data_IF_024843570044
#
_entry.id   IF_024843570044
#
_cell.length_a   1.000
_cell.length_b   1.000
_cell.length_c   1.000
_cell.angle_alpha   90.00
_cell.angle_beta   90.00
_cell.angle_gamma   90.00
#
_symmetry.space_group_name_H-M   'P 1'
#
loop_
_entity.id
_entity.type
_entity.pdbx_description
1 polymer ?
#
# COMPACT_ATOMS: atom_id res chain seq x y z
N UNK A 1 18.26 16.14 -1.10
CA UNK A 1 19.18 15.53 -2.35
C UNK A 1 18.46 14.20 -1.93
N UNK A 2 18.05 13.61 -2.87
CA UNK A 2 17.89 11.70 -2.89
C UNK A 2 19.29 11.24 -2.43
N UNK A 3 18.67 9.60 -1.22
CA UNK A 3 20.03 9.03 -1.06
C UNK A 3 19.17 7.56 -0.35
N UNK A 4 20.12 6.82 -0.34
CA UNK A 4 19.76 5.16 0.12
C UNK A 4 20.98 4.98 0.91
N UNK A 5 20.61 4.54 2.25
CA UNK A 5 21.28 4.07 3.52
C UNK A 5 20.96 2.80 3.81
N UNK A 6 22.05 2.03 4.31
CA UNK A 6 21.96 0.91 5.45
C UNK A 6 21.92 1.72 6.77
N UNK A 7 20.81 1.01 7.34
CA UNK A 7 21.27 1.17 9.16
C UNK A 7 21.26 0.19 9.95
N UNK A 8 21.36 -0.18 10.82
CA UNK A 8 21.38 -1.06 12.07
C UNK A 8 20.40 -2.15 11.62
N UNK A 9 20.64 -3.15 12.17
CA UNK A 9 19.85 -4.31 12.04
C UNK A 9 19.19 -4.73 11.06
N UNK A 10 19.33 -4.81 9.87
CA UNK A 10 19.17 -5.03 8.61
C UNK A 10 18.18 -4.48 8.17
N UNK A 11 18.04 -2.60 8.43
CA UNK A 11 17.10 -1.70 8.14
C UNK A 11 17.81 -0.56 7.16
N UNK A 12 17.28 -0.01 6.35
CA UNK A 12 16.99 0.56 5.02
C UNK A 12 16.56 1.84 5.36
N UNK A 13 17.07 2.71 4.61
CA UNK A 13 16.34 4.28 4.40
C UNK A 13 16.98 4.72 3.27
N UNK A 14 15.26 5.72 2.82
CA UNK A 14 15.08 5.72 1.05
C UNK A 14 15.06 7.02 1.73
N UNK A 15 15.48 8.17 0.88
CA UNK A 15 15.00 9.55 1.40
C UNK A 15 14.70 10.56 -0.02
N UNK A 16 13.92 10.97 0.16
CA UNK A 16 14.00 12.16 -1.13
C UNK A 16 13.59 13.61 -0.86
N UNK A 17 14.17 14.96 -0.90
CA UNK A 17 13.52 15.86 -0.12
C UNK A 17 13.32 15.70 1.27
N UNK A 18 12.43 16.37 1.98
CA UNK A 18 11.95 15.67 3.25
C UNK A 18 11.16 14.09 3.85
N UNK A 19 10.93 13.41 2.94
CA UNK A 19 10.28 12.47 2.79
C UNK A 19 11.68 11.47 3.55
N UNK A 20 11.56 10.36 3.99
CA UNK A 20 12.05 9.31 4.35
C UNK A 20 11.18 8.10 4.81
N UNK A 21 11.18 6.94 4.33
CA UNK A 21 11.08 5.84 4.20
C UNK A 21 12.05 4.96 4.36
N UNK A 22 11.70 4.42 6.19
CA UNK A 22 12.65 3.38 6.46
C UNK A 22 11.89 2.01 5.94
N UNK A 23 13.20 0.76 5.71
CA UNK A 23 12.30 -1.08 5.00
C UNK A 23 13.13 -1.56 6.33
N UNK A 24 12.75 -3.19 6.97
CA UNK A 24 12.87 -3.65 7.54
C UNK A 24 13.38 -5.01 6.39
N UNK A 25 14.48 -5.46 6.10
CA UNK A 25 14.43 -6.23 5.10
C UNK A 25 14.84 -7.26 5.95
N UNK A 26 14.98 -7.78 7.33
CA UNK A 26 14.99 -8.74 8.47
C UNK A 26 13.31 -9.53 8.05
N UNK A 27 12.87 -8.18 8.51
CA UNK A 27 11.20 -8.98 8.51
C UNK A 27 10.54 -8.64 7.24
N UNK A 28 10.12 -9.13 6.07
CA UNK A 28 9.52 -9.66 4.88
C UNK A 28 9.40 -8.35 4.00
N UNK A 29 11.13 -7.33 4.43
CA UNK A 29 10.57 -5.93 3.54
C UNK A 29 9.60 -5.25 3.80
N UNK A 30 9.16 -4.93 4.75
CA UNK A 30 8.21 -4.16 5.45
C UNK A 30 8.54 -2.94 5.29
N UNK A 31 8.00 -2.10 5.05
CA UNK A 31 8.15 -0.51 5.19
C UNK A 31 7.62 -0.20 6.74
N UNK A 32 8.46 0.04 7.01
CA UNK A 32 8.21 0.12 9.36
C UNK A 32 7.88 1.61 9.25
N UNK A 33 8.34 2.89 8.45
CA UNK A 33 8.04 4.46 8.55
C UNK A 33 8.02 4.86 7.11
N UNK A 34 7.00 5.53 7.27
CA UNK A 34 7.04 6.71 6.03
C UNK A 34 6.63 8.72 6.72
N UNK A 35 7.76 9.36 6.31
CA UNK A 35 7.49 10.62 7.31
C UNK A 35 7.79 11.79 6.09
N UNK A 36 7.41 12.40 6.36
CA UNK A 36 7.53 14.20 5.71
C UNK A 36 8.19 14.58 7.61
N UNK A 37 9.72 15.45 7.22
CA UNK A 37 10.15 15.74 7.85
C UNK A 37 10.53 14.90 9.21
N UNK A 38 9.67 15.32 10.48
CA UNK A 38 9.37 14.63 11.93
C UNK A 38 8.07 13.75 11.90
N UNK A 39 7.20 14.16 10.90
CA UNK A 39 5.78 13.39 11.07
C UNK A 39 5.38 12.12 10.13
N UNK A 40 4.87 11.08 11.27
CA UNK A 40 4.62 10.02 10.59
C UNK A 40 3.62 10.00 10.01
N UNK A 41 3.05 9.14 9.08
CA UNK A 41 1.99 9.03 8.50
C UNK A 41 1.22 7.45 8.37
N UNK A 42 1.83 6.59 8.42
CA UNK A 42 2.18 5.18 9.03
C UNK A 42 2.01 4.71 10.33
N UNK A 43 1.16 4.19 10.69
CA UNK A 43 0.36 3.81 12.28
C UNK A 43 1.95 2.83 12.31
N UNK A 44 2.32 3.19 13.98
CA UNK A 44 3.49 2.77 14.63
C UNK A 44 2.89 2.20 15.73
N UNK A 45 1.44 1.31 15.89
CA UNK A 45 0.95 0.48 16.95
C UNK A 45 1.88 -0.81 17.57
N UNK A 46 2.04 -1.19 18.50
CA UNK A 46 2.59 -2.00 18.42
C UNK A 46 1.97 -4.09 18.39
N UNK A 47 0.88 -3.88 18.24
CA UNK A 47 -0.05 -5.01 17.83
C UNK A 47 0.27 -5.50 16.58
N UNK A 48 0.66 -6.89 17.11
CA UNK A 48 1.04 -7.77 15.48
C UNK A 48 0.06 -6.91 14.16
N UNK A 49 0.42 -6.97 12.74
CA UNK A 49 0.09 -6.74 11.83
C UNK A 49 -0.72 -5.11 11.85
N UNK A 50 -0.38 -4.41 13.21
CA UNK A 50 -0.95 -3.41 13.04
C UNK A 50 -0.27 -2.14 12.29
N UNK A 51 0.90 -2.27 11.88
CA UNK A 51 1.91 -1.16 11.52
C UNK A 51 2.71 -1.48 10.30
N UNK A 52 2.84 -0.12 9.52
CA UNK A 52 4.06 -0.21 7.99
C UNK A 52 3.22 -0.33 6.86
N UNK A 53 3.87 -0.81 5.92
CA UNK A 53 3.47 -1.43 4.76
C UNK A 53 3.79 -2.67 4.46
N UNK A 54 3.02 -3.48 4.07
CA UNK A 54 3.62 -4.87 3.33
C UNK A 54 3.28 -5.02 1.99
N UNK A 55 3.41 -5.97 1.23
CA UNK A 55 3.11 -6.66 0.33
C UNK A 55 3.07 -8.17 0.32
N UNK A 56 1.41 -8.29 -0.30
CA UNK A 56 1.52 -10.25 -0.73
C UNK A 56 0.71 -9.96 -1.82
N UNK A 57 0.03 -11.22 -2.23
CA UNK A 57 -0.21 -12.33 -3.59
C UNK A 57 -2.05 -12.51 -3.22
N UNK A 58 -2.62 -11.92 -4.72
CA UNK A 58 -4.11 -11.80 -4.87
C UNK A 58 -4.52 -12.96 -5.82
N UNK A 59 -5.48 -13.32 -5.37
CA UNK A 59 -6.30 -13.62 -4.24
C UNK A 59 -6.13 -14.09 -2.94
N UNK A 60 -6.37 -13.65 -2.17
CA UNK A 60 -5.96 -14.56 -0.71
C UNK A 60 -6.68 -15.41 -0.88
N UNK A 61 -7.61 -16.00 -1.30
CA UNK A 61 -7.67 -17.59 -1.30
C UNK A 61 -7.12 -18.73 -1.57
N UNK A 62 -5.88 -17.94 -2.01
CA UNK A 62 -4.96 -19.13 -2.47
C UNK A 62 -4.43 -19.47 -1.66
N UNK A 63 -3.93 -18.73 -0.70
CA UNK A 63 -3.43 -18.94 0.05
C UNK A 63 -3.74 -18.91 1.81
N UNK A 64 -4.60 -18.67 2.28
CA UNK A 64 -5.17 -18.79 2.95
C UNK A 64 -5.04 -17.75 4.85
N UNK A 65 -5.54 -17.89 5.76
CA UNK A 65 -4.83 -16.78 6.77
C UNK A 65 -4.32 -18.07 7.46
N UNK A 66 -2.63 -18.03 7.79
CA UNK A 66 -1.60 -16.74 7.64
C UNK A 66 -1.47 -16.06 6.46
N UNK A 67 -0.69 -15.08 6.36
CA UNK A 67 -0.13 -14.84 5.08
C UNK A 67 1.29 -15.69 4.96
N UNK A 68 1.92 -15.42 3.46
CA UNK A 68 2.26 -16.63 3.37
C UNK A 68 4.23 -15.67 3.64
N UNK A 69 4.79 -17.06 4.79
CA UNK A 69 5.98 -16.45 5.41
C UNK A 69 7.06 -15.56 4.17
N UNK A 70 7.77 -16.07 3.04
CA UNK A 70 8.81 -16.03 2.63
C UNK A 70 8.82 -14.44 2.21
N UNK A 71 7.41 -13.89 2.11
CA UNK A 71 7.11 -12.59 1.79
C UNK A 71 6.52 -11.14 2.81
N UNK A 72 6.09 -11.94 4.23
CA UNK A 72 5.46 -11.00 5.06
C UNK A 72 6.19 -11.54 6.00
N UNK A 73 7.55 -12.47 6.50
CA UNK A 73 8.36 -12.38 7.76
C UNK A 73 9.67 -12.62 7.31
N UNK A 74 10.36 -13.24 6.68
CA UNK A 74 11.17 -14.04 6.76
C UNK A 74 11.97 -12.76 6.12
N UNK A 75 13.45 -13.17 5.96
CA UNK A 75 14.64 -12.16 5.51
C UNK A 75 14.31 -11.88 3.85
N UNK A 76 15.05 -10.92 3.30
CA UNK A 76 15.03 -10.04 2.42
C UNK A 76 16.55 -9.99 1.97
N UNK A 77 16.91 -10.79 1.15
CA UNK A 77 18.43 -10.22 0.73
C UNK A 77 18.59 -8.72 0.06
N UNK A 78 19.09 -8.03 0.74
CA UNK A 78 19.21 -6.45 0.04
C UNK A 78 20.66 -6.07 -0.64
N UNK A 79 20.48 -5.25 -1.55
CA UNK A 79 21.21 -4.97 -2.44
C UNK A 79 21.10 -3.47 -2.79
N UNK A 80 21.63 -2.21 -2.48
CA UNK A 80 22.05 -1.06 -3.20
C UNK A 80 22.79 -0.72 -4.84
N UNK A 81 22.28 -0.68 -5.85
CA UNK A 81 22.29 -0.64 -6.91
C UNK A 81 22.11 1.11 -7.67
N UNK A 82 23.33 1.14 -7.77
CA UNK A 82 22.90 2.87 -8.10
C UNK A 82 21.99 3.69 -6.80
N UNK A 83 21.09 3.97 -7.45
CA UNK A 83 20.05 5.13 -7.14
C UNK A 83 18.44 4.20 -6.36
N UNK A 84 19.12 2.55 -6.55
CA UNK A 84 17.97 1.68 -5.57
C UNK A 84 18.08 0.99 -4.80
N UNK A 85 17.50 0.40 -3.83
CA UNK A 85 16.90 -0.43 -2.87
C UNK A 85 16.62 -1.35 -3.32
N UNK A 86 17.12 -2.82 -3.59
CA UNK A 86 16.36 -4.05 -4.08
C UNK A 86 16.18 -4.96 -2.89
N UNK A 87 15.96 -5.68 -2.71
CA UNK A 87 15.42 -6.30 -1.63
C UNK A 87 14.80 -7.81 -2.39
N UNK A 88 15.34 -9.18 -2.69
CA UNK A 88 15.03 -10.47 -3.05
C UNK A 88 14.26 -11.47 -2.14
N UNK A 89 13.28 -11.33 -2.09
CA UNK A 89 12.79 -12.83 -0.89
C UNK A 89 12.94 -14.32 -1.63
N UNK A 90 12.78 -14.93 -0.69
CA UNK A 90 13.55 -16.50 -1.15
C UNK A 90 11.74 -17.39 -1.54
N UNK A 91 11.90 -18.04 -2.70
CA UNK A 91 11.02 -18.94 -3.17
C UNK A 91 9.55 -19.68 -1.84
N UNK A 92 9.12 -19.06 -2.17
CA UNK A 92 7.31 -19.66 -1.34
C UNK A 92 7.25 -20.50 -1.86
N UNK A 93 5.92 -21.38 -0.69
CA UNK A 93 5.84 -22.77 -1.18
C UNK A 93 4.32 -22.71 -2.39
N UNK A 94 3.75 -21.48 -2.48
CA UNK A 94 2.94 -20.92 -4.16
C UNK A 94 4.05 -21.05 -4.82
N UNK A 95 5.43 -21.34 -5.05
CA UNK A 95 5.96 -21.22 -6.05
C UNK A 95 6.65 -19.57 -6.63
N UNK A 96 5.90 -18.45 -6.16
CA UNK A 96 6.81 -17.39 -6.03
C UNK A 96 7.67 -17.13 -5.32
N UNK A 97 8.52 -15.95 -5.91
CA UNK A 97 9.70 -15.26 -4.83
C UNK A 97 9.29 -13.52 -5.52
N UNK A 98 9.37 -13.01 -4.27
CA UNK A 98 9.21 -11.73 -4.77
C UNK A 98 10.62 -10.78 -4.35
N UNK A 99 10.46 -10.18 -5.41
CA UNK A 99 11.55 -8.78 -5.35
C UNK A 99 10.77 -7.22 -5.55
N UNK A 100 11.28 -6.09 -4.16
CA UNK A 100 10.76 -5.06 -3.37
C UNK A 100 11.98 -4.28 -4.08
N UNK A 101 11.60 -3.08 -5.10
CA UNK A 101 12.66 -2.50 -5.41
C UNK A 101 12.24 -0.79 -5.00
N UNK A 102 12.84 -0.08 -4.03
CA UNK A 102 12.72 1.54 -3.75
C UNK A 102 13.61 2.21 -4.28
N UNK A 103 12.85 3.36 -4.95
CA UNK A 103 13.96 4.52 -5.31
C UNK A 103 13.52 5.57 -4.79
N UNK A 104 13.97 6.79 -5.05
CA UNK A 104 13.12 7.94 -5.06
C UNK A 104 12.83 8.62 -6.36
N UNK A 105 11.18 9.33 -6.04
CA UNK A 105 10.64 9.70 -7.60
C UNK A 105 11.01 10.49 -7.86
N UNK A 106 10.86 10.74 -9.05
CA UNK A 106 10.99 11.58 -10.30
C UNK A 106 10.73 13.47 -9.74
N UNK A 107 9.49 13.46 -8.99
CA UNK A 107 9.61 14.80 -8.26
C UNK A 107 10.31 14.66 -6.62
N UNK A 108 9.90 15.96 -5.62
CA UNK A 108 10.37 15.91 -4.31
C UNK A 108 9.03 15.69 -3.65
N UNK A 109 9.81 14.65 -2.74
CA UNK A 109 8.94 14.30 -1.70
C UNK A 109 7.98 12.93 -2.08
N UNK A 110 8.53 12.22 -3.15
CA UNK A 110 8.01 10.81 -3.84
C UNK A 110 8.91 9.56 -3.39
N UNK A 111 8.61 8.76 -3.07
CA UNK A 111 9.59 7.51 -3.04
C UNK A 111 8.59 6.64 -3.89
N UNK A 112 8.98 5.73 -4.78
CA UNK A 112 8.65 5.08 -5.68
C UNK A 112 8.85 3.12 -5.26
N UNK A 113 8.06 2.67 -5.17
CA UNK A 113 8.27 1.13 -4.64
C UNK A 113 7.84 0.18 -5.94
N UNK A 114 8.64 -0.81 -6.12
CA UNK A 114 8.07 -1.57 -7.55
C UNK A 114 8.45 -2.56 -7.21
N UNK A 115 7.37 -3.57 -7.16
CA UNK A 115 7.05 -5.02 -6.32
C UNK A 115 7.13 -5.96 -7.98
N UNK A 116 7.97 -6.71 -7.95
CA UNK A 116 8.18 -8.41 -8.99
C UNK A 116 7.88 -9.73 -8.01
N UNK A 117 6.60 -9.99 -8.88
CA UNK A 117 5.98 -11.56 -8.12
C UNK A 117 7.18 -12.26 -9.86
N UNK A 118 7.85 -13.16 -9.29
CA UNK A 118 8.32 -13.93 -10.07
C UNK A 118 7.43 -15.57 -10.45
N UNK A 119 7.51 -15.94 -10.85
CA UNK A 119 6.45 -17.41 -11.25
C UNK A 119 8.42 -18.94 -11.34
N UNK A 120 8.60 -18.62 -10.00
CA UNK A 120 9.67 -19.87 -9.81
C UNK A 120 9.18 -20.96 -9.46
N UNK A 121 7.54 -21.09 -10.14
CA UNK A 121 7.13 -22.95 -10.40
C UNK A 121 7.37 -23.60 -11.90
N UNK A 122 6.68 -24.42 -11.48
CA UNK A 122 7.25 -25.50 -13.12
C UNK A 122 5.59 -25.27 -14.12
N UNK A 123 4.88 -24.59 -13.48
CA UNK A 123 3.67 -24.43 -13.96
C UNK A 123 2.87 -23.04 -14.31
N UNK A 124 1.76 -23.02 -15.11
CA UNK A 124 1.61 -21.58 -15.38
C UNK A 124 0.61 -21.11 -14.15
N UNK A 125 0.77 -20.39 -13.92
CA UNK A 125 0.09 -19.75 -12.55
C UNK A 125 -0.68 -18.49 -13.18
N UNK A 126 -1.77 -17.79 -12.23
CA UNK A 126 -2.60 -16.41 -12.26
C UNK A 126 -2.52 -15.62 -11.46
N UNK A 127 -1.79 -14.85 -10.73
CA UNK A 127 -1.54 -13.88 -9.42
C UNK A 127 -1.57 -12.28 -9.52
N UNK A 128 -2.15 -11.62 -8.61
CA UNK A 128 -2.17 -10.28 -8.81
C UNK A 128 -0.95 -9.96 -7.45
N UNK A 129 -0.34 -8.29 -7.61
CA UNK A 129 0.50 -7.66 -6.49
C UNK A 129 -0.99 -6.88 -5.78
N UNK A 130 -0.50 -7.00 -4.22
CA UNK A 130 -1.31 -6.54 -3.17
C UNK A 130 -0.68 -6.15 -1.82
N UNK A 131 -0.59 -4.64 -1.99
CA UNK A 131 0.06 -3.58 -0.72
C UNK A 131 -1.03 -3.50 0.03
N UNK A 132 -0.66 -3.37 1.46
CA UNK A 132 -1.58 -3.06 2.27
C UNK A 132 -0.84 -1.91 3.13
N UNK A 133 -1.44 -1.12 3.33
CA UNK A 133 -0.32 -0.03 4.32
C UNK A 133 -1.39 0.72 5.88
N UNK A 134 -0.87 0.42 6.87
CA UNK A 134 -1.74 0.94 7.79
C UNK A 134 -1.22 2.28 7.98
N UNK A 135 -3.05 2.93 8.09
CA UNK A 135 -2.66 4.67 8.68
C UNK A 135 -3.17 4.58 9.78
N UNK A 136 -2.69 5.61 10.71
CA UNK A 136 -3.53 5.73 12.24
C UNK A 136 -5.03 5.94 12.11
N UNK A 137 -5.55 5.57 12.89
CA UNK A 137 -6.93 5.95 12.99
C UNK A 137 -7.39 7.40 14.15
N UNK A 138 -6.99 8.47 13.44
CA UNK A 138 -7.01 9.27 14.62
C UNK A 138 -7.52 10.77 13.85
N UNK A 139 -9.02 10.69 13.61
CA UNK A 139 -9.87 11.72 13.05
C UNK A 139 -9.49 12.07 11.35
N UNK A 140 -9.14 11.07 10.77
CA UNK A 140 -8.85 11.01 9.29
C UNK A 140 -9.42 11.29 8.57
N UNK A 141 -9.38 11.26 7.31
CA UNK A 141 -10.01 10.71 5.83
C UNK A 141 -9.68 9.86 5.02
N UNK A 142 -9.98 8.99 4.80
CA UNK A 142 -9.72 8.11 3.65
C UNK A 142 -10.81 8.52 2.14
N UNK A 143 -9.92 8.07 0.88
CA UNK A 143 -10.68 8.99 0.14
C UNK A 143 -9.72 8.95 -1.41
N UNK A 144 -10.76 8.55 -2.43
CA UNK A 144 -10.31 8.24 -3.96
C UNK A 144 -11.21 8.72 -4.87
N UNK A 145 -10.92 8.71 -6.16
CA UNK A 145 -11.63 9.07 -7.15
C UNK A 145 -12.88 8.10 -7.60
N UNK A 146 -14.30 8.17 -6.96
CA UNK A 146 -15.05 6.57 -7.05
C UNK A 146 -16.53 7.30 -6.63
N UNK A 147 -17.44 6.78 -6.80
CA UNK A 147 -19.01 6.96 -6.87
C UNK A 147 -19.61 5.66 -6.27
N UNK A 148 -18.85 4.32 -5.95
CA UNK A 148 -19.80 3.20 -5.41
C UNK A 148 -18.39 2.44 -4.78
N UNK A 149 -18.92 1.92 -3.33
CA UNK A 149 -18.16 0.49 -2.74
C UNK A 149 -19.13 -0.46 -2.56
N UNK A 150 -18.30 -1.39 -2.60
CA UNK A 150 -19.27 -2.93 -2.50
C UNK A 150 -18.33 -3.72 -0.77
N UNK A 151 -19.53 -4.38 -0.24
CA UNK A 151 -18.50 -4.74 1.09
C UNK A 151 -17.39 -5.85 0.57
N UNK A 152 -16.40 -5.63 1.75
CA UNK A 152 -15.25 -6.91 1.10
C UNK A 152 -15.46 -7.94 2.10
N UNK A 153 -15.11 -9.30 1.80
CA UNK A 153 -14.73 -10.28 2.31
C UNK A 153 -16.19 -10.50 3.70
N UNK A 154 -17.39 -10.38 2.96
CA UNK A 154 -18.55 -10.47 3.73
C UNK A 154 -18.51 -9.79 4.71
N UNK A 155 -17.74 -8.28 5.35
CA UNK A 155 -17.99 -7.76 6.33
C UNK A 155 -19.10 -6.64 6.23
N UNK A 156 -19.04 -6.04 7.34
CA UNK A 156 -19.58 -5.00 7.69
C UNK A 156 -19.03 -3.50 6.42
N UNK A 157 -20.05 -2.82 5.93
CA UNK A 157 -19.78 -2.14 5.01
C UNK A 157 -19.10 -0.25 5.63
N UNK A 158 -17.79 0.04 5.48
CA UNK A 158 -17.35 1.41 5.67
C UNK A 158 -18.38 2.31 5.14
N UNK A 159 -18.26 3.62 5.57
CA UNK A 159 -19.85 4.55 5.72
C UNK A 159 -19.51 5.28 4.62
N UNK A 160 -18.73 5.44 3.63
CA UNK A 160 -18.45 5.75 2.38
C UNK A 160 -19.60 7.17 2.13
N UNK A 161 -19.22 8.48 1.73
CA UNK A 161 -20.09 9.10 1.32
C UNK A 161 -19.21 9.58 -0.40
N UNK A 162 -20.43 9.89 -1.16
CA UNK A 162 -19.68 10.28 -2.39
C UNK A 162 -20.22 11.56 -3.09
N UNK A 163 -19.34 12.43 -2.87
CA UNK A 163 -18.76 13.83 -2.19
C UNK A 163 -18.09 14.53 -3.22
N UNK A 164 -18.07 15.91 -4.20
CA UNK A 164 -17.15 16.55 -5.05
C UNK A 164 -16.45 15.85 -6.10
N UNK A 165 -17.04 14.13 -6.13
CA UNK A 165 -16.43 13.44 -6.93
C UNK A 165 -15.59 12.02 -6.69
N UNK A 166 -15.74 12.32 -5.45
CA UNK A 166 -14.71 11.03 -4.56
C UNK A 166 -15.51 10.07 -3.71
N UNK A 167 -15.05 8.66 -3.54
CA UNK A 167 -15.80 8.00 -1.96
C UNK A 167 -14.48 8.57 -1.12
N UNK A 168 -15.67 9.06 0.20
CA UNK A 168 -14.88 9.53 1.40
C UNK A 168 -15.22 8.91 2.53
N UNK A 169 -14.25 8.22 3.37
CA UNK A 169 -14.46 7.88 4.56
C UNK A 169 -13.89 8.45 5.67
N UNK A 170 -14.80 9.10 6.72
CA UNK A 170 -14.31 9.83 7.61
C UNK A 170 -13.95 8.99 8.42
N UNK A 171 -12.93 8.59 8.99
CA UNK A 171 -12.62 7.82 10.17
C UNK A 171 -13.30 8.09 11.28
N UNK A 172 -13.66 6.80 11.94
CA UNK A 172 -14.78 6.48 12.92
C UNK A 172 -14.07 5.61 13.85
N UNK A 173 -15.07 5.56 14.98
CA UNK A 173 -14.99 4.76 16.52
C UNK A 173 -16.02 3.31 16.07
N UNK A 174 -16.27 3.39 15.82
CA UNK A 174 -17.13 1.87 14.67
C UNK A 174 -16.56 0.75 15.84
N UNK A 175 -17.27 -0.35 16.27
CA UNK A 175 -16.29 -2.15 16.87
C UNK A 175 -16.50 -3.05 16.32
N UNK A 176 -17.15 -2.66 14.89
CA UNK A 176 -16.99 -3.53 14.14
C UNK A 176 -16.34 -3.53 13.23
N UNK A 177 -15.80 -5.14 12.42
CA UNK A 177 -14.85 -4.98 11.66
C UNK A 177 -15.62 -4.98 9.94
N UNK A 178 -15.20 -3.48 9.15
CA UNK A 178 -16.10 -3.25 8.14
C UNK A 178 -14.85 -3.18 7.08
N UNK A 179 -14.53 -3.78 6.08
CA UNK A 179 -14.05 -4.31 5.01
C UNK A 179 -14.76 -3.11 3.43
N UNK A 180 -14.27 -2.77 2.33
CA UNK A 180 -14.54 -2.54 1.36
C UNK A 180 -13.72 -2.91 0.24
N UNK A 181 -14.57 -2.67 -0.68
CA UNK A 181 -14.09 -3.17 -2.22
C UNK A 181 -14.29 -2.01 -3.07
N UNK A 182 -13.72 -1.45 -3.95
CA UNK A 182 -13.89 -0.37 -4.81
C UNK A 182 -12.62 -0.42 -6.30
N UNK A 183 -13.35 0.18 -6.95
CA UNK A 183 -12.72 1.32 -8.38
C UNK A 183 -12.10 2.39 -7.79
N UNK A 184 -10.91 2.82 -7.67
CA UNK A 184 -10.39 3.89 -7.40
C UNK A 184 -9.60 5.03 -8.09
N UNK A 185 -9.86 4.58 -9.61
CA UNK A 185 -9.11 5.01 -10.57
C UNK A 185 -7.57 5.03 -10.60
N UNK A 186 -6.86 4.76 -10.26
CA UNK A 186 -5.03 4.31 -9.70
C UNK A 186 -5.18 4.98 -8.67
N UNK A 187 -5.97 5.87 -7.96
CA UNK A 187 -5.21 6.17 -6.56
C UNK A 187 -6.23 6.27 -5.32
N UNK A 188 -5.48 6.54 -4.39
CA UNK A 188 -6.01 6.67 -2.65
C UNK A 188 -4.97 7.38 -2.14
N UNK A 189 -5.90 8.15 -1.37
CA UNK A 189 -5.46 8.93 -0.75
C UNK A 189 -5.96 8.92 1.55
N UNK A 190 -5.07 9.46 2.03
CA UNK A 190 -5.19 9.84 3.65
C UNK A 190 -4.76 11.26 4.01
N UNK A 191 -5.88 11.47 4.72
CA UNK A 191 -5.45 13.26 4.96
C UNK A 191 -5.50 12.95 6.40
N UNK A 192 -4.78 13.30 6.96
CA UNK A 192 -4.92 13.56 8.96
C UNK A 192 -3.32 14.23 9.41
N UNK A 193 -3.95 14.70 10.67
CA UNK A 193 -2.77 15.38 11.33
C UNK A 193 -2.02 16.60 10.57
N UNK A 194 -2.38 17.04 9.71
CA UNK A 194 -1.94 18.21 8.65
C UNK A 194 -0.91 17.47 7.13
N UNK A 195 -1.12 16.20 7.34
CA UNK A 195 -0.50 15.27 6.31
C UNK A 195 -1.47 15.13 5.16
N UNK A 196 -1.21 15.17 3.89
CA UNK A 196 -2.43 14.65 2.86
C UNK A 196 -1.00 13.59 2.25
N UNK A 197 -1.26 12.37 2.34
CA UNK A 197 -0.78 10.97 1.47
C UNK A 197 -1.57 10.68 0.38
N UNK A 198 -0.81 10.18 -0.38
CA UNK A 198 -1.28 9.90 -1.70
C UNK A 198 -0.72 8.69 -2.40
N UNK A 199 -0.82 7.77 -2.24
CA UNK A 199 -0.91 6.42 -3.44
C UNK A 199 -1.30 6.64 -4.72
N UNK A 200 -0.14 6.42 -5.61
CA UNK A 200 -0.99 6.44 -7.15
C UNK A 200 0.32 5.30 -7.85
N UNK A 201 -1.03 4.33 -8.23
CA UNK A 201 -0.97 2.96 -8.78
C UNK A 201 -1.80 3.15 -10.35
N UNK A 202 -1.38 1.87 -11.03
CA UNK A 202 -1.76 1.35 -12.50
C UNK A 202 -3.57 1.42 -12.61
N UNK A 203 -4.20 2.03 -13.04
CA UNK A 203 -5.66 1.98 -12.93
C UNK A 203 -6.00 0.62 -13.55
N UNK A 204 -7.42 -0.13 -12.82
CA UNK A 204 -7.55 -1.29 -13.56
C UNK A 204 -8.79 -1.40 -13.96
N UNK A 205 -9.16 -2.00 -15.08
CA UNK A 205 -10.57 -2.02 -15.90
C UNK A 205 -11.09 -3.04 -15.00
N UNK A 206 -12.66 -3.45 -14.99
CA UNK A 206 -13.52 -3.89 -14.26
C UNK A 206 -12.92 -5.54 -14.21
N UNK A 207 -12.94 -6.09 -15.04
CA UNK A 207 -12.09 -7.42 -15.69
C UNK A 207 -10.76 -7.69 -15.06
N UNK A 208 -10.16 -6.50 -14.63
CA UNK A 208 -8.38 -7.00 -14.20
C UNK A 208 -8.29 -7.34 -12.62
N UNK A 209 -9.54 -7.00 -11.68
CA UNK A 209 -9.03 -7.36 -10.62
C UNK A 209 -9.38 -9.13 -10.43
N UNK A 210 -8.19 -9.44 -9.49
CA UNK A 210 -8.24 -10.83 -9.17
C UNK A 210 -9.63 -11.46 -8.35
N UNK A 211 -10.43 -12.92 -8.37
CA UNK A 211 -11.53 -12.67 -7.97
C UNK A 211 -12.10 -12.81 -6.42
N UNK A 212 -12.86 -12.05 -6.03
CA UNK A 212 -13.30 -11.65 -5.19
C UNK A 212 -12.69 -10.40 -3.88
N UNK A 213 -11.46 -9.61 -5.17
CA UNK A 213 -10.85 -8.76 -4.46
C UNK A 213 -11.44 -7.52 -5.58
N UNK A 214 -10.67 -6.21 -5.57
CA UNK A 214 -10.83 -5.05 -6.02
C UNK A 214 -9.36 -4.13 -6.09
N UNK A 215 -9.56 -3.41 -6.51
CA UNK A 215 -8.34 -2.31 -7.16
C UNK A 215 -8.09 -1.60 -5.54
N UNK A 216 -9.19 -0.86 -4.95
CA UNK A 216 -8.71 -0.60 -3.14
C UNK A 216 -9.66 -1.28 -2.68
N UNK A 217 -9.00 -2.21 -1.82
CA UNK A 217 -9.76 -2.19 -0.59
C UNK A 217 -8.63 -1.19 0.76
N UNK A 218 -10.16 -1.21 1.83
CA UNK A 218 -10.13 -0.47 3.04
C UNK A 218 -10.68 -1.28 4.17
N UNK A 219 -10.02 -1.48 5.22
CA UNK A 219 -10.59 -2.00 6.13
C UNK A 219 -10.33 -1.34 7.99
N UNK A 220 -11.12 -1.26 8.41
CA UNK A 220 -11.05 -0.36 10.00
C UNK A 220 -11.02 -1.68 10.61
N UNK A 221 -10.00 -1.74 11.31
CA UNK A 221 -9.99 -2.87 12.65
C UNK A 221 -10.76 -2.31 13.67
N UNK A 222 -11.20 -3.34 14.70
CA UNK A 222 -11.92 -3.46 15.93
C UNK A 222 -10.93 -2.70 16.48
N UNK A 223 -11.29 -2.14 17.24
CA UNK A 223 -11.15 -0.77 18.55
C UNK A 223 -9.97 0.20 18.19
N UNK A 224 -10.32 0.74 16.92
CA UNK A 224 -10.14 1.89 16.54
C UNK A 224 -8.57 2.44 16.09
N UNK A 225 -7.26 1.41 16.17
CA UNK A 225 -6.36 1.95 15.96
C UNK A 225 -5.61 2.02 15.14
N UNK A 226 -6.20 1.54 13.78
CA UNK A 226 -5.24 1.70 12.40
C UNK A 226 -6.74 1.87 11.28
N UNK A 227 -6.46 1.95 10.43
CA UNK A 227 -7.34 1.77 8.90
C UNK A 227 -6.11 1.18 7.96
N UNK A 228 -6.48 0.15 7.26
CA UNK A 228 -5.89 -0.82 6.22
C UNK A 228 -6.25 0.51 4.81
N UNK A 229 -5.20 0.67 4.40
CA UNK A 229 -5.61 1.08 2.88
C UNK A 229 -4.72 0.45 1.64
N UNK A 230 -5.47 -0.39 1.28
CA UNK A 230 -4.67 -1.21 0.40
C UNK A 230 -5.33 -0.94 -1.28
N UNK A 231 -3.91 -1.68 -1.96
CA UNK A 231 -4.70 -1.63 -3.25
C UNK A 231 -3.71 -2.51 -4.03
N UNK A 232 -4.36 -3.10 -5.30
CA UNK A 232 -4.06 -4.64 -5.94
C UNK A 232 -4.01 -4.08 -7.69
N UNK A 233 -3.04 -5.14 -7.88
CA UNK A 233 -2.70 -4.97 -9.94
C UNK A 233 -3.87 -5.74 -10.40
N UNK A 234 -2.98 -6.38 -11.70
CA UNK A 234 -4.13 -6.76 -12.90
C UNK A 234 -3.94 -8.20 -12.37
N UNK A 235 -4.60 -8.93 -12.55
CA UNK A 235 -4.53 -10.30 -12.09
C UNK A 235 -4.16 -11.32 -13.36
N UNK A 236 -2.82 -11.52 -13.48
CA UNK A 236 -2.06 -12.40 -14.95
C UNK A 236 -1.60 -13.01 -14.65
N UNK A 237 -1.86 -13.54 -15.87
CA UNK A 237 -1.36 -15.09 -16.40
C UNK A 237 0.32 -15.05 -16.42
N UNK A 238 1.06 -15.74 -15.44
CA UNK A 238 2.64 -15.99 -15.60
C UNK A 238 2.97 -17.27 -15.87
N UNK A 239 3.84 -17.36 -17.11
CA UNK A 239 4.27 -18.77 -17.49
C UNK A 239 5.53 -19.37 -16.63
N UNK A 240 5.81 -20.20 -16.46
CA UNK A 240 7.34 -20.59 -15.66
C UNK A 240 8.28 -19.61 -16.03
N UNK A 241 9.09 -18.82 -15.00
CA UNK A 241 10.22 -18.23 -15.14
C UNK A 241 9.43 -17.06 -15.96
N UNK A 242 8.23 -16.58 -15.77
CA UNK A 242 7.73 -15.31 -16.26
C UNK A 242 8.22 -14.08 -14.82
N UNK A 243 7.56 -13.37 -14.89
CA UNK A 243 7.34 -12.14 -14.11
C UNK A 243 6.26 -10.70 -14.13
N UNK A 244 6.02 -10.70 -13.36
CA UNK A 244 4.92 -9.10 -13.31
C UNK A 244 5.53 -8.43 -12.36
N UNK A 245 5.52 -7.24 -12.73
CA UNK A 245 5.96 -5.80 -12.16
C UNK A 245 5.01 -4.85 -12.12
N UNK A 246 4.50 -4.21 -10.54
CA UNK A 246 3.56 -3.71 -10.52
C UNK A 246 4.27 -2.61 -9.45
N UNK A 247 4.33 -1.10 -9.85
CA UNK A 247 4.80 0.38 -9.15
C UNK A 247 3.71 1.31 -8.75
N UNK A 248 3.96 1.44 -7.11
CA UNK A 248 3.05 2.50 -6.31
C UNK A 248 4.48 3.52 -6.30
N UNK A 249 3.76 4.59 -6.61
CA UNK A 249 4.25 5.78 -5.55
C UNK A 249 3.86 6.58 -4.56
N UNK A 250 4.62 6.45 -3.83
CA UNK A 250 4.23 7.41 -2.94
C UNK A 250 4.52 8.80 -2.46
N UNK A 251 3.27 9.76 -2.46
CA UNK A 251 3.29 11.01 -2.67
C UNK A 251 3.65 11.36 -1.03
N UNK A 252 3.52 12.88 -0.27
CA UNK A 252 3.21 13.30 1.10
C UNK A 252 3.07 14.88 0.90
N UNK A 253 2.52 15.42 1.22
CA UNK A 253 2.38 16.55 1.21
C UNK A 253 1.70 17.31 2.59
N UNK A 254 2.37 18.41 3.33
CA UNK A 254 1.65 19.37 4.32
C UNK A 254 0.68 19.75 3.59
N UNK A 255 -0.59 19.95 3.95
CA UNK A 255 -2.31 20.61 4.17
C UNK A 255 -2.39 21.25 5.13
N UNK A 256 -2.73 22.35 4.93
CA UNK A 256 -3.81 23.54 5.85
C UNK A 256 -4.98 22.95 5.69
N UNK A 257 -5.78 22.19 5.06
CA UNK A 257 -7.09 21.83 4.73
C UNK A 257 -7.24 20.72 6.21
N UNK A 258 -8.65 21.07 6.65
CA UNK A 258 -8.98 19.84 7.22
C UNK A 258 -9.20 18.51 6.59
N UNK A 259 -9.10 17.95 7.89
CA UNK A 259 -9.40 16.46 6.93
C UNK A 259 -10.67 15.41 7.14
N UNK A 260 -12.13 16.30 6.25
CA UNK A 260 -13.33 16.49 5.65
C UNK A 260 -12.85 16.39 4.48
N UNK A 261 -14.32 15.59 4.07
CA UNK A 261 -14.68 15.71 2.25
C UNK A 261 -14.51 17.34 1.95
N UNK A 262 -13.81 17.90 0.91
CA UNK A 262 -13.75 19.10 0.22
C UNK A 262 -13.37 19.13 -1.11
N UNK A 263 -14.05 19.43 -2.16
CA UNK A 263 -13.24 19.85 -3.54
C UNK A 263 -12.03 20.33 -3.46
N UNK A 264 -11.37 21.05 -2.59
CA UNK A 264 -10.37 22.08 -2.62
C UNK A 264 -9.10 20.92 -2.26
N UNK A 265 -9.57 19.59 -0.87
CA UNK A 265 -9.00 18.57 -0.66
C UNK A 265 -8.57 17.51 -1.61
N UNK A 266 -9.93 17.33 -2.77
CA UNK A 266 -9.86 16.33 -3.37
C UNK A 266 -9.27 16.65 -4.74
N UNK A 267 -9.43 17.64 -4.57
CA UNK A 267 -8.05 18.74 -5.84
C UNK A 267 -6.80 18.88 -5.29
N UNK A 268 -6.32 19.23 -4.42
CA UNK A 268 -5.07 18.98 -3.35
C UNK A 268 -4.54 17.43 -4.13
N UNK A 269 -5.28 16.30 -3.65
CA UNK A 269 -4.84 15.44 -3.56
C UNK A 269 -5.14 14.77 -5.22
N UNK A 270 -5.65 15.10 -5.91
CA UNK A 270 -5.14 14.70 -7.37
C UNK A 270 -4.04 15.43 -8.14
N UNK A 271 -3.34 16.67 -7.66
CA UNK A 271 -2.27 17.15 -8.35
C UNK A 271 -1.22 16.28 -7.81
N UNK A 272 -1.25 15.78 -6.43
CA UNK A 272 -0.22 14.93 -6.37
C UNK A 272 -0.19 13.53 -7.04
N UNK A 273 -0.79 13.06 -7.91
CA UNK A 273 -1.11 12.36 -8.69
C UNK A 273 -0.38 12.58 -10.34
N UNK A 274 -0.70 13.27 -10.49
CA UNK A 274 0.43 13.99 -11.69
C UNK A 274 1.78 13.92 -11.47
#
# INVERSE_FOLDING_TARGET
>A
MASIKALDNEKYSVTNGEVTMVIDAAHGAKILSFKLGNDEVLNQGTAENSFGSTFWTSPQKEWDWPPVPEYDTKPFKAEITGNKLVLTGSKSSFGYSIRKQFAAGDKENTISVTYTIVNESGETRKVAPWEISRVKNDDGVVFFEGNAVEPGNNMGLLPFKFEFGGAWYVMDEDTDHRKINADGRGWLACCARGLLFVKKFKDLQPSQPAPGEAEIQAYANIGKTFVEIEEQGEYTTLQPGASLDYTVRWNVARTSLKPVPSAELFKEAKKLTE
#
